data_IF_238690309969
#
_entry.id   IF_238690309969
#
_cell.length_a   1.000
_cell.length_b   1.000
_cell.length_c   1.000
_cell.angle_alpha   90.00
_cell.angle_beta   90.00
_cell.angle_gamma   90.00
#
_symmetry.space_group_name_H-M   'P 1'
#
loop_
_entity.id
_entity.type
_entity.pdbx_description
1 polymer ?
#
# COMPACT_ATOMS: atom_id res chain seq x y z
N UNK A 1 39.54 37.83 69.52
CA UNK A 1 40.15 36.19 68.99
C UNK A 1 38.88 35.11 68.54
N UNK A 2 37.49 35.66 68.21
CA UNK A 2 36.50 34.81 67.52
C UNK A 2 36.33 35.22 66.36
N UNK A 3 36.30 36.36 65.94
CA UNK A 3 35.93 36.74 64.18
C UNK A 3 36.61 36.54 63.32
N UNK A 4 37.83 35.66 63.13
CA UNK A 4 38.91 35.26 62.38
C UNK A 4 38.33 33.76 61.93
N UNK A 5 38.25 33.19 63.06
CA UNK A 5 37.55 31.63 62.74
C UNK A 5 36.39 31.29 61.86
N UNK A 6 35.46 32.06 62.25
CA UNK A 6 34.17 32.39 61.05
C UNK A 6 34.69 32.76 59.99
N UNK A 7 35.49 33.44 59.50
CA UNK A 7 35.62 34.08 57.79
C UNK A 7 36.12 32.98 57.49
N UNK A 8 37.19 32.34 58.20
CA UNK A 8 37.61 31.05 57.35
C UNK A 8 37.27 29.93 57.21
N UNK A 9 36.05 29.78 58.25
CA UNK A 9 34.90 28.98 57.57
C UNK A 9 34.01 29.12 56.34
N UNK A 10 33.77 30.65 56.16
CA UNK A 10 33.09 30.90 55.07
C UNK A 10 33.73 30.89 53.57
N UNK A 11 35.33 31.40 53.98
CA UNK A 11 36.49 31.06 52.79
C UNK A 11 36.39 29.35 52.31
N UNK A 12 36.27 28.96 53.14
CA UNK A 12 36.36 27.56 53.20
C UNK A 12 35.23 26.64 51.92
N UNK A 13 33.78 27.58 52.57
CA UNK A 13 32.58 26.93 52.00
C UNK A 13 32.68 27.46 50.39
N UNK A 14 32.95 28.72 50.29
CA UNK A 14 32.85 28.85 48.62
C UNK A 14 33.23 28.37 47.74
N UNK A 15 34.24 27.30 47.63
CA UNK A 15 34.81 26.50 46.27
C UNK A 15 33.76 24.97 47.04
N UNK A 16 33.06 25.06 47.95
CA UNK A 16 32.46 23.77 47.56
C UNK A 16 31.24 24.29 46.91
N UNK A 17 30.60 25.57 47.37
CA UNK A 17 29.40 25.78 46.90
C UNK A 17 29.32 25.98 45.62
N UNK A 18 30.48 26.54 45.12
CA UNK A 18 30.67 27.03 43.36
C UNK A 18 30.77 25.28 42.72
N UNK A 19 31.51 24.42 43.15
CA UNK A 19 31.27 22.85 42.34
C UNK A 19 30.55 22.27 43.06
N UNK A 20 29.67 22.54 43.94
CA UNK A 20 28.14 22.07 43.43
C UNK A 20 27.39 22.47 42.80
N UNK A 21 27.68 23.99 42.49
CA UNK A 21 26.95 24.86 41.68
C UNK A 21 26.94 23.99 40.40
N UNK A 22 28.44 23.98 39.95
CA UNK A 22 28.88 24.02 38.53
C UNK A 22 28.58 22.64 37.91
N UNK A 23 28.58 21.41 39.13
CA UNK A 23 27.99 20.08 39.25
C UNK A 23 26.28 19.82 38.77
N UNK A 24 25.60 20.96 39.14
CA UNK A 24 24.21 20.63 39.48
C UNK A 24 23.92 21.37 37.99
N UNK A 25 24.17 22.56 37.64
CA UNK A 25 24.06 23.48 36.45
C UNK A 25 24.46 22.38 35.14
N UNK A 26 25.63 21.76 35.15
CA UNK A 26 26.34 20.62 34.59
C UNK A 26 25.72 19.63 34.01
N UNK A 27 25.37 19.15 34.86
CA UNK A 27 24.90 17.36 34.94
C UNK A 27 22.95 17.90 34.54
N UNK A 28 22.37 19.07 34.29
CA UNK A 28 21.16 19.68 33.94
C UNK A 28 21.03 20.13 32.95
N UNK A 29 22.14 20.73 32.17
CA UNK A 29 22.44 21.13 31.03
C UNK A 29 23.00 19.55 29.87
N UNK A 30 23.72 19.01 30.51
CA UNK A 30 24.10 17.76 29.61
C UNK A 30 22.76 16.57 29.63
N UNK A 31 22.02 16.54 30.87
CA UNK A 31 20.93 15.54 30.88
C UNK A 31 19.53 16.19 29.81
N UNK A 32 19.01 17.80 29.95
CA UNK A 32 18.63 18.30 28.86
C UNK A 32 19.36 18.15 27.10
N UNK A 33 20.77 18.55 27.00
CA UNK A 33 20.92 17.79 25.90
C UNK A 33 20.56 16.02 25.40
N UNK A 34 21.20 15.80 26.05
CA UNK A 34 20.56 14.06 25.57
C UNK A 34 19.22 13.95 25.37
N UNK A 35 17.99 14.29 26.42
CA UNK A 35 16.94 14.28 25.78
C UNK A 35 16.62 14.90 24.56
N UNK A 36 17.13 16.05 24.35
CA UNK A 36 17.01 16.72 22.69
C UNK A 36 17.30 15.47 21.37
N UNK A 37 18.74 15.42 22.02
CA UNK A 37 19.32 14.38 20.87
C UNK A 37 18.04 13.01 20.50
N UNK A 38 17.63 12.56 22.07
CA UNK A 38 16.94 11.41 21.80
C UNK A 38 15.46 11.76 20.85
N UNK A 39 14.99 12.71 21.40
CA UNK A 39 13.48 13.45 20.81
C UNK A 39 13.97 13.83 18.86
N UNK A 40 14.82 14.29 18.60
CA UNK A 40 15.40 14.35 17.34
C UNK A 40 15.72 12.96 16.50
N UNK A 41 16.37 11.90 17.04
CA UNK A 41 16.41 10.86 17.03
C UNK A 41 15.28 10.18 16.39
N UNK A 42 14.22 9.89 17.75
CA UNK A 42 12.62 9.33 17.29
C UNK A 42 12.20 10.42 16.31
N UNK A 43 12.06 11.86 16.47
CA UNK A 43 11.68 12.45 14.90
C UNK A 43 11.69 11.80 13.92
N UNK A 44 13.43 11.64 13.76
CA UNK A 44 14.15 11.47 12.30
C UNK A 44 14.03 9.89 11.97
N UNK A 45 13.35 8.97 13.40
CA UNK A 45 13.29 7.61 12.39
C UNK A 45 11.74 7.51 12.00
N UNK A 46 10.92 8.53 12.83
CA UNK A 46 9.34 8.62 12.46
C UNK A 46 9.18 9.21 10.84
N UNK A 47 9.93 10.56 10.53
CA UNK A 47 9.98 10.45 9.33
C UNK A 47 10.97 10.09 8.23
N UNK A 48 11.77 8.80 8.37
CA UNK A 48 12.01 8.00 7.46
C UNK A 48 11.09 7.05 7.37
N UNK A 49 10.22 7.17 8.46
CA UNK A 49 9.12 5.55 8.41
C UNK A 49 8.05 5.91 7.05
N UNK A 50 7.69 7.24 7.65
CA UNK A 50 6.23 8.32 7.15
C UNK A 50 7.25 7.86 5.69
N UNK A 51 8.35 8.63 5.08
CA UNK A 51 8.90 8.43 3.49
C UNK A 51 8.96 7.17 2.97
N UNK A 52 9.15 6.01 3.89
CA UNK A 52 9.42 4.62 3.06
C UNK A 52 7.58 3.87 3.10
N UNK A 53 6.80 4.72 3.72
CA UNK A 53 5.38 4.39 3.93
C UNK A 53 5.01 4.75 2.32
N UNK A 54 5.21 6.18 2.23
CA UNK A 54 5.07 6.82 1.09
C UNK A 54 5.55 6.43 -0.12
N UNK A 55 6.58 5.66 -0.20
CA UNK A 55 7.34 5.18 -1.38
C UNK A 55 6.64 3.79 -1.69
N UNK A 56 6.61 3.45 -0.33
CA UNK A 56 5.43 2.02 -0.54
C UNK A 56 4.08 1.74 -1.35
N UNK A 57 3.31 2.96 -0.44
CA UNK A 57 1.84 3.02 -1.43
C UNK A 57 2.25 3.73 -2.99
N UNK A 58 2.91 4.69 -2.97
CA UNK A 58 3.37 5.05 -5.01
C UNK A 58 3.52 4.01 -5.84
N UNK A 59 4.46 2.89 -5.23
CA UNK A 59 4.96 1.84 -5.62
C UNK A 59 3.49 0.82 -6.04
N UNK A 60 3.00 0.82 -4.76
CA UNK A 60 1.74 -0.11 -5.19
C UNK A 60 0.59 0.73 -5.94
N UNK A 61 0.15 1.73 -6.00
CA UNK A 61 -0.11 2.76 -6.55
C UNK A 61 -0.17 2.61 -8.09
N UNK A 62 0.84 2.73 -8.43
CA UNK A 62 1.11 2.51 -10.23
C UNK A 62 1.31 1.34 -10.52
N UNK A 63 1.32 -0.01 -9.76
CA UNK A 63 1.15 -0.98 -9.98
C UNK A 63 -0.57 -1.10 -10.45
N UNK A 64 -0.94 -1.29 -9.20
CA UNK A 64 -2.31 -1.03 -9.12
C UNK A 64 -2.99 -0.61 -10.40
N UNK A 65 -2.61 0.36 -10.91
CA UNK A 65 -3.26 1.02 -11.73
C UNK A 65 -3.10 0.73 -13.83
N UNK A 66 -1.77 0.35 -13.61
CA UNK A 66 -1.37 -0.82 -14.48
C UNK A 66 -2.68 -2.05 -14.53
N UNK A 67 -2.76 -2.44 -13.87
CA UNK A 67 -3.51 -3.77 -13.87
C UNK A 67 -5.07 -3.17 -14.01
N UNK A 68 -5.77 -2.51 -13.42
CA UNK A 68 -6.85 -1.70 -13.78
C UNK A 68 -6.61 -1.48 -14.61
N UNK A 69 -6.21 -0.61 -15.68
CA UNK A 69 -5.87 -0.58 -17.27
C UNK A 69 -6.42 -1.41 -17.75
N UNK A 70 -5.66 -2.83 -17.49
CA UNK A 70 -5.71 -4.59 -18.06
C UNK A 70 -7.40 -5.20 -17.67
N UNK A 71 -7.83 -4.93 -16.57
CA UNK A 71 -9.03 -4.65 -16.24
C UNK A 71 -10.46 -4.31 -16.58
N UNK A 72 -10.45 -2.62 -16.93
CA UNK A 72 -11.09 -1.90 -17.64
C UNK A 72 -12.22 -2.33 -18.67
N UNK A 73 -11.73 -3.17 -19.88
CA UNK A 73 -12.21 -3.40 -20.78
C UNK A 73 -13.11 -5.26 -20.58
N UNK A 74 -12.81 -5.44 -19.15
CA UNK A 74 -14.02 -6.75 -19.04
C UNK A 74 -15.01 -6.07 -18.35
N UNK A 75 -14.77 -5.23 -17.19
CA UNK A 75 -16.08 -4.04 -16.68
C UNK A 75 -16.52 -3.78 -17.29
N UNK A 76 -16.61 -2.77 -18.56
CA UNK A 76 -17.11 -2.30 -19.59
C UNK A 76 -17.60 -3.29 -20.31
N UNK A 77 -17.56 -4.39 -20.76
CA UNK A 77 -18.05 -5.27 -21.41
C UNK A 77 -19.88 -6.05 -20.71
N UNK A 78 -19.15 -6.56 -18.98
CA UNK A 78 -20.26 -6.60 -18.56
C UNK A 78 -21.52 -5.64 -18.24
N UNK A 79 -21.44 -4.73 -18.35
CA UNK A 79 -22.71 -3.78 -18.01
C UNK A 79 -23.14 -3.88 -19.53
N UNK A 80 -22.58 -4.29 -20.36
CA UNK A 80 -23.22 -3.96 -21.94
C UNK A 80 -24.17 -5.51 -22.19
N UNK A 81 -23.28 -6.38 -21.60
CA UNK A 81 -23.62 -7.93 -21.95
C UNK A 81 -25.16 -8.01 -20.75
N UNK A 82 -24.85 -7.35 -19.79
CA UNK A 82 -26.27 -7.41 -18.54
C UNK A 82 -27.69 -6.70 -19.66
N UNK A 83 -27.10 -5.23 -19.99
CA UNK A 83 -27.92 -4.84 -20.88
C UNK A 83 -28.47 -5.19 -21.79
N UNK A 84 -28.55 -6.03 -22.59
CA UNK A 84 -28.71 -6.72 -23.95
C UNK A 84 -28.80 -5.46 -25.06
N UNK A 85 -27.43 -5.28 -24.86
CA UNK A 85 -27.45 -4.15 -26.52
C UNK A 85 -26.76 -5.05 -27.26
N UNK A 86 -27.74 -5.45 -28.47
CA UNK A 86 -27.18 -6.39 -29.53
C UNK A 86 -25.88 -5.02 -30.10
N UNK A 87 -24.62 -6.15 -30.95
CA UNK A 87 -23.88 -5.39 -31.61
C UNK A 87 -23.04 -4.13 -30.61
N UNK A 88 -22.02 -4.39 -29.97
CA UNK A 88 -20.63 -3.58 -30.68
C UNK A 88 -19.53 -4.62 -30.81
N UNK A 89 -18.89 -4.73 -31.41
CA UNK A 89 -17.44 -5.59 -31.84
C UNK A 89 -16.59 -5.17 -30.98
N UNK A 90 -16.13 -5.88 -29.80
CA UNK A 90 -15.06 -5.65 -28.64
C UNK A 90 -13.34 -6.85 -29.36
N UNK A 91 -13.66 -7.02 -30.18
CA UNK A 91 -12.40 -7.84 -31.02
C UNK A 91 -11.52 -6.95 -30.90
N UNK A 92 -11.12 -5.98 -30.80
CA UNK A 92 -10.12 -5.33 -30.79
C UNK A 92 -9.79 -4.72 -28.85
N UNK A 93 -10.60 -4.49 -28.23
CA UNK A 93 -10.68 -4.45 -26.84
C UNK A 93 -9.90 -4.72 -26.32
N UNK A 94 -9.82 -6.52 -26.31
CA UNK A 94 -9.60 -7.18 -25.50
C UNK A 94 -7.96 -7.68 -25.54
N UNK A 95 -7.12 -7.78 -24.60
CA UNK A 95 -6.08 -8.57 -24.73
C UNK A 95 -5.93 -9.84 -25.34
N UNK A 96 -4.92 -10.28 -25.97
CA UNK A 96 -4.01 -11.35 -26.35
C UNK A 96 -4.20 -12.25 -25.47
N UNK A 97 -3.39 -11.88 -24.53
CA UNK A 97 -2.81 -12.42 -23.34
C UNK A 97 -3.55 -11.16 -21.90
N UNK A 98 -3.79 -12.11 -20.81
CA UNK A 98 -4.18 -11.26 -19.99
C UNK A 98 -3.28 -11.76 -18.54
N UNK A 99 -2.48 -10.40 -18.25
CA UNK A 99 -1.00 -10.56 -17.28
C UNK A 99 -0.99 -9.60 -16.63
N UNK A 100 -1.24 -9.76 -15.22
CA UNK A 100 -1.38 -8.97 -14.22
C UNK A 100 -0.10 -8.01 -13.37
N UNK A 101 0.60 -7.18 -13.34
CA UNK A 101 1.74 -6.52 -12.67
C UNK A 101 1.93 -7.38 -11.10
N UNK A 102 3.17 -7.68 -10.60
CA UNK A 102 2.83 -8.25 -9.20
C UNK A 102 4.11 -8.19 -8.74
N UNK A 103 5.07 -7.56 -9.56
CA UNK A 103 6.54 -7.46 -9.40
C UNK A 103 7.20 -6.20 -8.15
N UNK A 104 6.57 -4.71 -8.08
CA UNK A 104 6.02 -4.01 -6.83
C UNK A 104 5.65 -4.99 -5.68
N UNK A 105 4.44 -5.26 -5.76
CA UNK A 105 3.99 -6.49 -4.73
C UNK A 105 5.02 -7.15 -3.86
N UNK A 106 5.68 -7.87 -5.06
CA UNK A 106 6.34 -9.07 -4.78
C UNK A 106 7.59 -8.21 -3.96
N UNK A 107 8.37 -7.46 -4.61
CA UNK A 107 9.14 -6.54 -3.97
C UNK A 107 9.36 -5.64 -3.00
N UNK A 108 8.15 -5.68 -2.78
CA UNK A 108 7.97 -4.72 -1.47
C UNK A 108 7.14 -5.47 -0.14
N UNK A 109 7.57 -7.28 -0.21
CA UNK A 109 6.38 -7.91 0.64
C UNK A 109 7.29 -8.26 1.88
N UNK A 110 8.44 -7.63 2.25
CA UNK A 110 9.31 -7.29 3.35
C UNK A 110 8.82 -6.31 4.13
N UNK A 111 8.06 -4.85 3.40
CA UNK A 111 8.29 -4.13 4.05
C UNK A 111 6.67 -3.57 3.93
N UNK A 112 6.02 -4.35 3.76
CA UNK A 112 4.26 -4.05 4.11
C UNK A 112 3.86 -4.11 5.55
N UNK A 113 4.62 -4.47 5.96
CA UNK A 113 4.11 -4.12 7.78
C UNK A 113 3.96 -2.73 7.54
N UNK A 114 4.92 -1.61 7.19
CA UNK A 114 4.65 -0.30 7.40
C UNK A 114 3.35 0.27 7.27
N UNK A 115 2.81 -0.60 6.29
CA UNK A 115 0.81 -0.22 5.72
C UNK A 115 -0.04 -0.92 7.28
N UNK A 116 -1.09 -0.09 6.87
CA UNK A 116 -1.69 -0.49 8.35
C UNK A 116 -2.28 -1.73 7.68
N UNK A 117 -2.68 -2.87 8.13
CA UNK A 117 -3.54 -4.12 8.46
C UNK A 117 -4.40 -4.53 7.19
N UNK A 118 -5.54 -3.25 7.62
CA UNK A 118 -6.90 -3.23 6.63
C UNK A 118 -6.60 -3.24 5.01
N UNK A 119 -5.19 -2.57 4.99
CA UNK A 119 -4.86 -2.08 3.84
C UNK A 119 -3.80 -3.42 3.43
N UNK A 120 -2.93 -3.89 3.99
CA UNK A 120 -2.51 -5.32 3.82
C UNK A 120 -3.50 -6.63 3.49
N UNK A 121 -4.56 -6.36 4.30
CA UNK A 121 -5.66 -7.65 3.75
C UNK A 121 -6.15 -7.31 2.29
N UNK A 122 -6.83 -6.06 2.30
CA UNK A 122 -7.63 -5.47 0.91
C UNK A 122 -5.97 -5.83 -0.28
N UNK A 123 -5.01 -5.58 -0.22
CA UNK A 123 -3.97 -5.61 -0.66
C UNK A 123 -3.74 -7.04 -1.32
N UNK A 124 -3.26 -7.87 -0.26
CA UNK A 124 -3.26 -9.52 -0.69
C UNK A 124 -4.69 -10.40 -1.24
N UNK A 125 -5.70 -9.74 -0.43
CA UNK A 125 -6.91 -10.54 -1.57
C UNK A 125 -6.97 -10.01 -2.66
N UNK A 126 -6.66 -8.60 -3.12
CA UNK A 126 -6.76 -7.75 -4.66
C UNK A 126 -5.64 -8.76 -5.47
N UNK A 127 -4.37 -9.12 -5.06
CA UNK A 127 -3.21 -9.89 -5.94
C UNK A 127 -4.30 -11.23 -6.22
N UNK A 128 -4.57 -11.67 -5.20
CA UNK A 128 -5.38 -13.31 -5.35
C UNK A 128 -6.41 -13.07 -6.36
N UNK A 129 -6.83 -12.70 -6.35
CA UNK A 129 -7.98 -12.03 -7.28
C UNK A 129 -8.13 -12.46 -8.97
N UNK A 130 -6.66 -11.24 -8.96
CA UNK A 130 -6.05 -10.60 -10.29
C UNK A 130 -5.69 -12.59 -10.49
N UNK A 131 -4.79 -13.75 -10.01
CA UNK A 131 -4.84 -14.82 -10.38
C UNK A 131 -6.06 -15.55 -11.06
N UNK A 132 -6.96 -15.19 -10.12
CA UNK A 132 -8.20 -15.79 -10.44
C UNK A 132 -8.38 -15.51 -12.04
N UNK A 133 -8.74 -14.22 -12.10
CA UNK A 133 -8.53 -13.81 -13.26
C UNK A 133 -7.82 -14.41 -14.44
N UNK A 134 -6.75 -14.16 -14.21
CA UNK A 134 -5.76 -14.80 -15.00
C UNK A 134 -6.41 -16.17 -15.34
N UNK A 135 -5.95 -17.13 -14.99
CA UNK A 135 -6.62 -18.73 -14.41
C UNK A 135 -8.06 -18.87 -15.33
N UNK A 136 -9.18 -18.25 -15.27
CA UNK A 136 -10.75 -17.81 -15.48
C UNK A 136 -10.31 -17.36 -17.11
N UNK A 137 -9.08 -16.86 -17.35
CA UNK A 137 -9.05 -16.22 -18.97
C UNK A 137 -8.70 -17.06 -19.46
N UNK A 138 -7.92 -17.89 -19.04
CA UNK A 138 -6.97 -19.12 -20.30
C UNK A 138 -7.61 -20.33 -20.25
N UNK A 139 -8.91 -20.82 -18.83
CA UNK A 139 -9.77 -21.79 -18.66
C UNK A 139 -10.53 -21.06 -19.60
N UNK A 140 -11.50 -20.12 -20.30
CA UNK A 140 -12.54 -19.97 -21.08
C UNK A 140 -12.03 -19.98 -22.27
N UNK A 141 -10.48 -19.75 -22.34
CA UNK A 141 -10.01 -20.14 -23.50
C UNK A 141 -9.76 -21.33 -24.52
N UNK A 142 -9.35 -22.27 -23.22
CA UNK A 142 -9.00 -23.90 -23.67
C UNK A 142 -10.89 -24.67 -24.17
N UNK A 143 -11.89 -23.93 -22.69
CA UNK A 143 -13.33 -24.37 -23.30
C UNK A 143 -13.65 -24.48 -24.44
N UNK A 144 -13.29 -23.10 -25.07
CA UNK A 144 -13.99 -22.64 -26.38
C UNK A 144 -13.30 -22.74 -27.50
N UNK A 145 -12.10 -23.10 -27.59
CA UNK A 145 -11.32 -23.32 -28.58
C UNK A 145 -11.16 -22.04 -29.55
N UNK A 146 -11.58 -20.74 -28.90
CA UNK A 146 -11.95 -20.08 -29.75
C UNK A 146 -10.23 -18.57 -29.33
N UNK A 147 -9.63 -17.66 -30.14
CA UNK A 147 -9.21 -16.83 -29.92
C UNK A 147 -9.62 -15.85 -28.71
N UNK A 148 -8.48 -15.07 -27.73
CA UNK A 148 -9.02 -14.23 -26.78
C UNK A 148 -10.28 -13.51 -27.00
N UNK A 149 -9.81 -12.82 -28.01
CA UNK A 149 -11.25 -11.85 -28.35
C UNK A 149 -12.31 -12.51 -28.36
N UNK A 150 -12.49 -13.42 -28.63
CA UNK A 150 -14.20 -14.02 -29.50
C UNK A 150 -15.01 -14.73 -28.63
N UNK A 151 -14.59 -15.03 -27.08
CA UNK A 151 -14.73 -15.31 -25.83
C UNK A 151 -16.19 -14.74 -25.18
N UNK A 152 -16.57 -13.07 -26.26
CA UNK A 152 -17.92 -13.28 -25.46
C UNK A 152 -19.10 -12.54 -27.05
N UNK A 153 -17.93 -13.37 -28.23
CA UNK A 153 -18.97 -13.34 -29.62
C UNK A 153 -20.22 -15.22 -29.02
N UNK A 154 -19.76 -15.72 -28.04
CA UNK A 154 -20.24 -17.27 -27.57
C UNK A 154 -21.48 -16.93 -27.19
N UNK A 155 -22.47 -15.85 -27.24
CA UNK A 155 -23.96 -15.20 -27.15
C UNK A 155 -24.75 -16.08 -27.85
N UNK A 156 -24.58 -17.12 -28.21
CA UNK A 156 -25.63 -17.80 -29.46
C UNK A 156 -25.58 -19.47 -29.83
N UNK A 157 -24.93 -19.87 -29.07
CA UNK A 157 -25.08 -21.50 -29.42
C UNK A 157 -25.46 -22.05 -28.34
N UNK A 158 -24.94 -22.01 -26.93
CA UNK A 158 -25.90 -22.63 -25.64
C UNK A 158 -26.20 -21.99 -24.39
N UNK A 159 -27.12 -22.16 -24.06
CA UNK A 159 -27.46 -21.42 -22.62
C UNK A 159 -26.81 -21.17 -21.64
N UNK A 160 -25.81 -22.54 -21.62
CA UNK A 160 -24.97 -23.04 -20.54
C UNK A 160 -23.97 -21.79 -20.15
N UNK A 161 -23.21 -21.88 -21.43
CA UNK A 161 -21.69 -21.30 -21.74
C UNK A 161 -22.07 -19.98 -21.24
N UNK A 162 -22.98 -18.97 -21.42
CA UNK A 162 -23.25 -17.66 -21.66
C UNK A 162 -22.85 -17.29 -19.91
N UNK A 163 -23.64 -18.21 -19.07
CA UNK A 163 -23.64 -18.08 -17.94
C UNK A 163 -22.21 -17.98 -17.22
N UNK A 164 -20.83 -19.29 -17.60
CA UNK A 164 -19.47 -18.63 -17.56
C UNK A 164 -19.21 -17.79 -17.49
N UNK A 165 -19.06 -17.28 -18.87
CA UNK A 165 -18.99 -15.83 -19.65
C UNK A 165 -19.42 -14.72 -18.60
N UNK A 166 -20.43 -14.38 -18.10
CA UNK A 166 -20.73 -13.53 -17.33
C UNK A 166 -20.49 -13.26 -16.07
N UNK A 167 -20.36 -14.97 -15.24
CA UNK A 167 -20.09 -15.32 -13.95
C UNK A 167 -18.70 -14.64 -14.22
N UNK A 168 -17.85 -14.62 -15.27
CA UNK A 168 -16.05 -14.25 -15.45
C UNK A 168 -16.30 -12.66 -15.16
N UNK A 169 -16.85 -12.50 -16.35
CA UNK A 169 -17.27 -10.69 -16.40
C UNK A 169 -17.68 -10.15 -15.38
N UNK A 170 -18.48 -10.77 -14.59
CA UNK A 170 -18.95 -10.06 -12.85
C UNK A 170 -17.68 -9.66 -11.97
N UNK A 171 -17.41 -10.82 -11.93
CA UNK A 171 -16.19 -10.99 -11.12
C UNK A 171 -14.87 -10.28 -11.51
N UNK A 172 -14.74 -10.10 -12.90
CA UNK A 172 -13.70 -9.18 -13.19
C UNK A 172 -13.88 -7.69 -12.97
N UNK A 173 -15.49 -7.42 -12.93
CA UNK A 173 -15.61 -5.85 -12.68
C UNK A 173 -15.49 -5.54 -11.18
N UNK A 174 -15.79 -6.97 -10.16
CA UNK A 174 -15.66 -6.96 -8.78
C UNK A 174 -14.35 -6.67 -8.30
N UNK A 175 -13.38 -7.08 -9.23
CA UNK A 175 -12.22 -6.78 -9.03
C UNK A 175 -11.32 -5.73 -9.49
N UNK A 176 -11.83 -4.87 -10.46
CA UNK A 176 -11.81 -3.71 -10.92
C UNK A 176 -12.08 -2.92 -9.46
N UNK A 177 -13.33 -2.57 -9.33
CA UNK A 177 -14.06 -2.05 -7.79
C UNK A 177 -13.01 -1.79 -6.90
N UNK A 178 -12.73 -3.16 -6.69
CA UNK A 178 -12.11 -3.56 -5.48
C UNK A 178 -10.69 -2.85 -5.46
N UNK A 179 -9.65 -2.52 -6.56
CA UNK A 179 -8.70 -2.11 -7.35
C UNK A 179 -8.85 -0.64 -7.11
N UNK A 180 -10.26 -0.11 -7.65
CA UNK A 180 -10.05 1.27 -7.49
C UNK A 180 -10.28 2.12 -5.77
N UNK A 181 -10.95 0.98 -5.40
CA UNK A 181 -11.23 1.07 -3.41
C UNK A 181 -9.58 1.22 -2.91
N UNK A 182 -8.82 0.08 -3.31
CA UNK A 182 -7.50 0.26 -2.81
C UNK A 182 -6.74 1.31 -3.01
N UNK A 183 -6.71 1.74 -4.09
CA UNK A 183 -6.16 2.99 -4.88
C UNK A 183 -6.13 4.29 -4.21
N UNK A 184 -7.65 4.17 -3.45
CA UNK A 184 -8.15 4.92 -2.87
C UNK A 184 -7.50 5.28 -1.19
N UNK A 185 -7.53 4.00 -0.70
CA UNK A 185 -7.21 3.43 0.53
C UNK A 185 -5.17 4.05 0.70
N UNK A 186 -4.52 3.58 -0.28
CA UNK A 186 -3.21 3.72 -0.80
C UNK A 186 -2.64 5.28 -0.57
N UNK A 187 -3.65 6.35 -0.78
CA UNK A 187 -3.49 7.34 -1.23
C UNK A 187 -4.00 8.01 0.15
N UNK A 188 -4.28 8.08 1.02
CA UNK A 188 -4.85 8.31 2.27
C UNK A 188 -3.88 7.97 3.17
N UNK A 189 -3.02 6.87 3.34
CA UNK A 189 -2.18 6.30 4.26
C UNK A 189 -0.80 6.84 3.65
N UNK A 190 -0.40 7.92 2.10
CA UNK A 190 0.78 8.62 2.42
C UNK A 190 0.86 9.61 2.79
#
# INVERSE_FOLDING_TARGET
>A
MAFIALISIWLAGVPVVSRLFDWFFHEDTEGKRRQKEILEFERNKEIERRNERLGISKNLIAETRVNQKQLQPFSEAVVKVLDNMSETSYEDKFPKRLYFERNGYSALSGKLGLLNEDIIKKLKEYYIELLHIEEGYKKLKTIHGTPYGFLIYLQIKEKLEYDEIVKFLKHAKDVYVSGEDLIKNLKEQG
#
